data_IF_111522060294
#
_entry.id   IF_111522060294
#
_cell.length_a   1.000
_cell.length_b   1.000
_cell.length_c   1.000
_cell.angle_alpha   90.00
_cell.angle_beta   90.00
_cell.angle_gamma   90.00
#
_symmetry.space_group_name_H-M   'P 1'
#
loop_
_entity.id
_entity.type
_entity.pdbx_description
1 polymer ?
#
# COMPACT_ATOMS: atom_id res chain seq x y z
N UNK A 1 -28.88 -13.67 -14.66
CA UNK A 1 -28.28 -12.22 -14.40
C UNK A 1 -28.08 -12.74 -12.53
N UNK A 2 -26.51 -12.11 -11.55
CA UNK A 2 -26.68 -12.27 -10.76
C UNK A 2 -27.44 -12.03 -9.37
N UNK A 3 -28.39 -12.27 -8.66
CA UNK A 3 -29.39 -11.83 -7.94
C UNK A 3 -28.93 -10.59 -6.82
N UNK A 4 -27.57 -10.86 -6.48
CA UNK A 4 -27.30 -9.68 -6.22
C UNK A 4 -26.99 -8.22 -6.58
N UNK A 5 -26.52 -8.32 -8.04
CA UNK A 5 -26.52 -7.53 -9.14
C UNK A 5 -28.34 -6.48 -9.12
N UNK A 6 -28.64 -7.15 -9.59
CA UNK A 6 -30.31 -6.90 -9.72
C UNK A 6 -31.07 -6.20 -8.61
N UNK A 7 -30.86 -6.71 -7.47
CA UNK A 7 -31.08 -5.96 -6.22
C UNK A 7 -30.32 -4.73 -6.12
N UNK A 8 -29.21 -4.63 -6.34
CA UNK A 8 -28.40 -3.30 -6.09
C UNK A 8 -28.86 -2.66 -7.21
N UNK A 9 -29.31 -2.84 -8.46
CA UNK A 9 -29.81 -2.02 -9.54
C UNK A 9 -31.47 -1.68 -9.29
N UNK A 10 -32.03 -2.76 -8.98
CA UNK A 10 -33.43 -2.02 -8.11
C UNK A 10 -33.38 -0.79 -7.26
N UNK A 11 -31.98 -0.74 -6.29
CA UNK A 11 -31.71 0.48 -5.58
C UNK A 11 -31.02 1.60 -5.92
N UNK A 12 -31.07 1.56 -7.24
CA UNK A 12 -30.00 3.05 -8.01
C UNK A 12 -28.61 2.74 -7.22
N UNK A 13 -28.06 1.44 -6.97
CA UNK A 13 -26.61 1.27 -6.91
C UNK A 13 -26.24 2.44 -5.08
N UNK A 14 -27.42 2.28 -4.38
CA UNK A 14 -26.80 3.19 -3.34
C UNK A 14 -26.33 2.37 -1.92
N UNK A 15 -25.16 2.70 -1.52
CA UNK A 15 -24.05 1.66 -0.60
C UNK A 15 -24.88 1.47 0.56
N UNK A 16 -26.05 2.37 1.11
CA UNK A 16 -26.49 2.06 2.77
C UNK A 16 -27.88 0.79 1.98
N UNK A 17 -27.88 0.58 0.69
CA UNK A 17 -28.82 -0.76 0.41
C UNK A 17 -27.72 -2.09 0.67
N UNK A 18 -27.18 -2.19 0.98
CA UNK A 18 -25.79 -3.12 0.48
C UNK A 18 -26.23 -3.83 1.56
N UNK A 19 -26.41 -3.16 3.32
CA UNK A 19 -26.30 -3.91 4.38
C UNK A 19 -27.38 -4.68 4.43
N UNK A 20 -28.98 -4.00 4.08
CA UNK A 20 -30.12 -4.86 3.43
C UNK A 20 -30.23 -5.93 2.87
N UNK A 21 -29.46 -6.19 1.63
CA UNK A 21 -29.58 -6.66 0.38
C UNK A 21 -28.37 -7.93 0.98
N UNK A 22 -27.40 -7.60 1.77
CA UNK A 22 -26.28 -8.55 2.82
C UNK A 22 -27.12 -9.42 3.44
N UNK A 23 -28.16 -8.84 4.55
CA UNK A 23 -28.83 -9.28 5.03
C UNK A 23 -29.27 -10.53 4.54
N UNK A 24 -30.91 -10.15 4.01
CA UNK A 24 -31.67 -10.79 2.51
C UNK A 24 -30.91 -12.08 2.50
N UNK A 25 -29.57 -11.59 2.15
CA UNK A 25 -29.61 -13.03 1.53
C UNK A 25 -27.87 -14.11 2.09
N UNK A 26 -27.95 -13.78 3.60
CA UNK A 26 -27.07 -14.19 4.37
C UNK A 26 -25.71 -14.35 4.28
N UNK A 27 -25.60 -12.85 3.69
CA UNK A 27 -23.69 -12.97 3.43
C UNK A 27 -23.50 -11.73 3.93
N UNK A 28 -22.07 -11.79 4.58
CA UNK A 28 -22.07 -10.31 5.49
C UNK A 28 -22.08 -9.16 4.34
N UNK A 29 -21.55 -8.04 5.15
CA UNK A 29 -22.08 -6.76 4.03
C UNK A 29 -20.47 -6.66 3.56
N UNK A 30 -19.42 -6.90 4.24
CA UNK A 30 -18.19 -6.71 3.32
C UNK A 30 -17.59 -7.80 2.52
N UNK A 31 -18.28 -9.34 2.47
CA UNK A 31 -18.30 -9.95 1.00
C UNK A 31 -18.67 -9.77 0.08
N UNK A 32 -19.90 -8.60 0.55
CA UNK A 32 -21.26 -8.16 -0.84
C UNK A 32 -20.32 -7.27 -1.02
N UNK A 33 -19.98 -6.28 -0.30
CA UNK A 33 -18.73 -5.10 -0.87
C UNK A 33 -17.81 -5.62 -2.40
N UNK A 34 -17.26 -6.79 -1.71
CA UNK A 34 -16.01 -7.10 -2.32
C UNK A 34 -16.56 -7.47 -3.72
N UNK A 35 -17.61 -8.66 -3.25
CA UNK A 35 -18.12 -8.63 -4.84
C UNK A 35 -18.47 -7.88 -5.94
N UNK A 36 -19.34 -6.91 -5.42
CA UNK A 36 -19.65 -5.81 -5.87
C UNK A 36 -18.54 -4.95 -6.44
N UNK A 37 -17.28 -4.50 -6.17
CA UNK A 37 -16.00 -3.93 -6.23
C UNK A 37 -15.26 -4.63 -7.61
N UNK A 38 -15.04 -5.93 -6.98
CA UNK A 38 -14.72 -6.97 -8.32
C UNK A 38 -15.13 -6.80 -9.53
N UNK A 39 -16.53 -7.20 -9.32
CA UNK A 39 -17.22 -6.93 -10.23
C UNK A 39 -17.32 -6.00 -11.11
N UNK A 40 -17.90 -4.89 -11.01
CA UNK A 40 -17.17 -3.14 -11.15
C UNK A 40 -16.49 -3.40 -11.97
N UNK A 41 -14.95 -3.46 -10.84
CA UNK A 41 -13.69 -3.04 -12.02
C UNK A 41 -13.61 -4.06 -12.82
N UNK A 42 -13.43 -5.45 -13.27
CA UNK A 42 -13.99 -6.43 -14.20
C UNK A 42 -14.55 -5.86 -15.60
N UNK A 43 -15.85 -5.38 -15.00
CA UNK A 43 -17.18 -4.64 -16.40
C UNK A 43 -16.67 -3.47 -17.16
N UNK A 44 -15.63 -2.52 -16.17
CA UNK A 44 -14.81 -1.24 -16.13
C UNK A 44 -13.66 -1.43 -17.08
N UNK A 45 -13.14 -2.62 -17.15
CA UNK A 45 -12.24 -2.90 -17.22
C UNK A 45 -12.62 -3.43 -18.46
N UNK A 46 -13.36 -4.31 -19.21
CA UNK A 46 -13.83 -5.32 -20.64
C UNK A 46 -14.16 -3.59 -21.14
N UNK A 47 -14.58 -2.39 -21.13
CA UNK A 47 -14.95 -1.30 -21.68
C UNK A 47 -14.14 -0.58 -22.24
N UNK A 48 -12.96 -0.04 -21.22
CA UNK A 48 -12.16 0.89 -21.29
C UNK A 48 -10.50 0.45 -22.29
N UNK A 49 -10.42 1.05 -23.39
CA UNK A 49 -9.53 1.15 -24.21
C UNK A 49 -7.98 1.64 -23.21
N UNK A 50 -7.17 0.89 -22.96
CA UNK A 50 -6.07 1.58 -22.05
C UNK A 50 -5.53 2.07 -23.02
N UNK A 51 -4.71 1.86 -24.10
CA UNK A 51 -4.43 2.14 -25.10
C UNK A 51 -4.62 3.97 -25.28
N UNK A 52 -5.69 4.05 -26.08
CA UNK A 52 -6.55 5.23 -25.86
C UNK A 52 -6.94 5.93 -24.59
N UNK A 53 -7.01 5.61 -24.01
CA UNK A 53 -6.55 6.73 -22.15
C UNK A 53 -5.50 6.90 -22.06
N UNK A 54 -4.54 5.81 -22.22
CA UNK A 54 -3.07 6.30 -22.20
C UNK A 54 -2.62 7.63 -23.21
N UNK A 55 -3.05 7.31 -24.48
CA UNK A 55 -2.98 8.53 -25.26
C UNK A 55 -3.45 10.22 -24.71
N UNK A 56 -4.70 9.96 -24.23
CA UNK A 56 -5.11 11.17 -23.72
C UNK A 56 -4.65 11.50 -22.69
N UNK A 57 -4.16 10.64 -21.59
CA UNK A 57 -3.29 10.98 -20.17
C UNK A 57 -2.05 12.16 -20.46
N UNK A 58 -1.53 11.11 -21.95
CA UNK A 58 -0.03 12.15 -22.53
C UNK A 58 -0.67 13.05 -23.10
N UNK A 59 -1.66 13.25 -24.20
CA UNK A 59 -1.93 14.38 -24.59
C UNK A 59 -2.64 15.38 -23.61
N UNK A 60 -3.09 15.10 -22.45
CA UNK A 60 -3.26 15.92 -21.41
C UNK A 60 -2.15 16.22 -20.48
N UNK A 61 -1.46 15.81 -20.37
CA UNK A 61 0.11 16.48 -19.83
C UNK A 61 1.07 17.55 -20.46
N UNK A 62 0.83 16.98 -21.65
CA UNK A 62 1.76 17.78 -22.95
C UNK A 62 0.87 19.31 -22.94
N UNK A 63 -0.67 19.58 -22.94
CA UNK A 63 -1.26 20.62 -22.61
C UNK A 63 -0.70 20.96 -21.62
N UNK A 64 -0.56 20.79 -20.88
CA UNK A 64 -0.29 20.86 -18.71
C UNK A 64 1.10 21.88 -18.77
N UNK A 65 2.20 21.91 -19.63
CA UNK A 65 3.45 22.23 -19.87
C UNK A 65 3.61 23.45 -20.41
N UNK A 66 4.18 24.37 -20.02
CA UNK A 66 4.09 25.88 -20.75
C UNK A 66 5.57 26.21 -21.14
N UNK A 67 6.61 25.60 -19.89
CA UNK A 67 8.24 25.69 -20.45
C UNK A 67 8.83 25.06 -21.29
N UNK A 68 9.40 25.56 -22.43
CA UNK A 68 9.84 25.29 -23.80
C UNK A 68 10.79 23.66 -23.35
N UNK A 69 11.47 24.28 -22.75
CA UNK A 69 13.04 23.13 -22.30
C UNK A 69 11.72 21.90 -21.24
N UNK A 70 11.05 22.11 -20.51
CA UNK A 70 10.70 21.03 -20.17
C UNK A 70 9.52 20.43 -21.62
N UNK A 71 9.08 20.88 -22.24
CA UNK A 71 8.44 20.56 -23.33
C UNK A 71 9.44 19.40 -24.29
N UNK A 72 10.49 19.79 -24.52
CA UNK A 72 11.71 19.14 -25.01
C UNK A 72 12.25 17.75 -24.28
N UNK A 73 12.03 18.15 -23.27
CA UNK A 73 12.09 17.49 -22.26
C UNK A 73 11.13 15.92 -22.19
N UNK A 74 10.03 16.68 -21.67
CA UNK A 74 8.98 16.05 -22.19
C UNK A 74 8.47 15.02 -23.74
N UNK A 75 9.11 15.78 -24.71
CA UNK A 75 9.30 14.50 -26.24
C UNK A 75 10.16 13.43 -26.05
N UNK A 76 11.44 13.63 -25.29
CA UNK A 76 12.23 12.60 -25.20
C UNK A 76 11.83 11.13 -24.60
N UNK A 77 11.15 11.91 -23.29
CA UNK A 77 10.31 10.67 -22.22
C UNK A 77 9.11 9.98 -22.51
N UNK A 78 8.18 10.74 -23.79
CA UNK A 78 6.55 10.99 -23.56
C UNK A 78 6.36 9.20 -24.42
N UNK A 79 7.18 8.36 -25.17
CA UNK A 79 7.01 7.08 -25.26
C UNK A 79 6.89 6.50 -24.29
N UNK A 80 7.94 6.63 -23.12
CA UNK A 80 8.42 5.20 -22.25
C UNK A 80 7.04 5.72 -21.34
N UNK A 81 6.74 7.02 -20.84
CA UNK A 81 5.63 7.51 -19.94
C UNK A 81 4.83 7.11 -20.54
N UNK A 82 4.42 7.34 -21.80
CA UNK A 82 2.89 6.40 -22.06
C UNK A 82 2.79 5.00 -21.94
N UNK A 83 3.68 4.17 -22.16
CA UNK A 83 4.15 2.80 -21.34
C UNK A 83 4.03 2.97 -20.03
N UNK A 84 4.56 3.57 -19.29
CA UNK A 84 4.17 3.17 -17.86
C UNK A 84 2.42 3.49 -17.96
N UNK A 85 2.49 4.54 -17.68
CA UNK A 85 0.72 5.02 -17.86
C UNK A 85 0.12 4.22 -17.82
N UNK A 86 -0.07 3.41 -19.46
CA UNK A 86 -0.74 2.22 -20.06
C UNK A 86 -0.42 1.08 -19.07
N UNK A 87 0.75 0.59 -18.52
CA UNK A 87 0.56 -0.06 -17.23
C UNK A 87 0.00 -0.25 -15.80
N UNK A 88 -0.27 1.18 -15.57
CA UNK A 88 -0.53 1.86 -14.25
C UNK A 88 -2.23 1.66 -14.35
N UNK A 89 -2.77 2.05 -15.68
CA UNK A 89 -4.09 2.07 -15.95
C UNK A 89 -4.59 0.67 -15.72
N UNK A 90 -3.96 -0.15 -16.38
CA UNK A 90 -4.12 -1.67 -15.72
C UNK A 90 -4.34 -2.17 -14.68
N UNK A 91 -3.30 -1.64 -14.06
CA UNK A 91 -3.51 -2.19 -12.51
C UNK A 91 -4.50 -1.06 -12.02
N UNK A 92 -5.00 -0.10 -12.28
CA UNK A 92 -5.68 0.87 -11.56
C UNK A 92 -7.37 -0.13 -12.00
N UNK A 93 -7.35 -0.12 -13.01
CA UNK A 93 -8.65 -0.96 -13.55
C UNK A 93 -8.82 -2.53 -13.23
N UNK A 94 -8.10 -3.06 -12.95
CA UNK A 94 -8.25 -4.30 -11.88
C UNK A 94 -8.23 -4.03 -10.29
N UNK A 95 -8.34 -2.86 -9.61
CA UNK A 95 -8.36 -2.45 -8.55
C UNK A 95 -7.47 -3.10 -7.40
N UNK A 96 -6.01 -2.84 -8.15
CA UNK A 96 -4.90 -3.14 -7.79
C UNK A 96 -4.48 -4.40 -7.91
N UNK A 97 -3.41 -5.00 -7.36
CA UNK A 97 -3.21 -6.53 -7.26
C UNK A 97 -4.47 -7.17 -6.67
N UNK A 98 -4.46 -8.53 -7.18
CA UNK A 98 -5.47 -9.22 -6.80
C UNK A 98 -5.22 -9.86 -5.41
N UNK A 99 -6.34 -9.93 -4.59
CA UNK A 99 -6.58 -10.31 -3.34
C UNK A 99 -7.17 -12.16 -3.12
N UNK A 100 -6.97 -12.84 -2.44
CA UNK A 100 -7.26 -14.19 -1.45
C UNK A 100 -8.33 -14.83 -2.76
N UNK A 101 -7.25 -15.03 -3.65
CA UNK A 101 -8.12 -15.50 -5.30
C UNK A 101 -8.59 -16.55 -4.65
N UNK A 102 -7.61 -17.21 -3.80
CA UNK A 102 -8.17 -19.09 -3.48
C UNK A 102 -9.23 -19.02 -1.93
N UNK A 103 -9.82 -18.04 -1.68
CA UNK A 103 -10.98 -17.99 -0.63
C UNK A 103 -10.30 -18.07 0.79
N UNK A 104 -8.73 -18.14 1.37
CA UNK A 104 -8.55 -18.88 2.27
C UNK A 104 -8.86 -17.97 3.07
N UNK A 105 -8.87 -18.62 4.74
CA UNK A 105 -9.31 -18.10 5.77
C UNK A 105 -8.45 -16.77 6.10
N UNK A 106 -9.35 -16.10 6.96
CA UNK A 106 -9.20 -14.76 7.04
C UNK A 106 -7.70 -14.31 7.75
N UNK A 107 -7.41 -15.12 9.23
CA UNK A 107 -6.00 -14.85 9.84
C UNK A 107 -4.96 -15.39 8.88
N UNK A 108 -4.97 -16.50 8.20
CA UNK A 108 -3.92 -17.04 7.00
C UNK A 108 -3.90 -15.93 6.34
N UNK A 109 -5.10 -15.64 5.38
CA UNK A 109 -4.25 -14.11 4.70
C UNK A 109 -3.90 -12.95 5.11
N UNK A 110 -4.23 -12.61 6.08
CA UNK A 110 -3.69 -11.39 7.36
C UNK A 110 -2.20 -11.77 7.33
N UNK A 111 -1.89 -12.79 7.76
CA UNK A 111 -0.81 -12.68 7.96
C UNK A 111 0.43 -13.42 6.39
N UNK A 112 -0.49 -13.82 5.48
CA UNK A 112 0.42 -13.40 4.36
C UNK A 112 0.50 -12.28 3.45
N UNK A 113 -0.67 -11.45 4.14
CA UNK A 113 -0.54 -10.22 3.49
C UNK A 113 0.54 -9.32 4.32
N UNK A 114 0.65 -9.39 5.13
CA UNK A 114 2.09 -9.02 6.12
C UNK A 114 3.47 -9.31 5.46
N UNK A 115 3.68 -10.68 4.97
CA UNK A 115 4.47 -11.04 4.32
C UNK A 115 5.30 -10.80 3.11
N UNK A 116 3.77 -10.62 2.51
CA UNK A 116 3.77 -10.23 0.96
C UNK A 116 3.96 -8.31 0.81
N UNK A 117 4.00 -7.60 1.90
CA UNK A 117 4.81 -6.70 1.99
C UNK A 117 5.94 -6.03 2.43
N UNK A 118 6.21 -7.09 3.51
CA UNK A 118 7.99 -7.33 3.51
C UNK A 118 8.60 -7.84 2.39
N UNK A 119 7.98 -8.87 1.30
CA UNK A 119 8.59 -9.12 0.08
C UNK A 119 8.44 -8.06 -1.08
N UNK A 120 7.16 -7.51 -1.23
CA UNK A 120 7.61 -6.18 -2.21
C UNK A 120 8.40 -5.19 -1.95
N UNK A 121 8.59 -4.94 -0.55
CA UNK A 121 9.64 -4.16 -0.19
C UNK A 121 11.11 -4.35 -0.54
N UNK A 122 11.21 -5.24 -0.05
CA UNK A 122 12.45 -6.05 -0.05
C UNK A 122 13.20 -6.05 -1.72
N UNK A 123 12.38 -6.71 -2.53
CA UNK A 123 12.44 -6.60 -3.67
C UNK A 123 12.58 -5.27 -4.81
N UNK A 124 11.94 -4.52 -4.14
CA UNK A 124 11.99 -2.64 -4.59
C UNK A 124 13.37 -2.18 -3.64
N UNK A 125 13.28 -2.51 -3.13
CA UNK A 125 14.81 -1.66 -2.60
C UNK A 125 16.26 -2.12 -3.06
N UNK A 126 15.81 -3.87 -3.39
CA UNK A 126 17.16 -4.43 -4.38
C UNK A 126 17.00 -4.05 -5.68
N UNK A 127 15.79 -3.94 -6.01
CA UNK A 127 15.82 -3.14 -7.91
C UNK A 127 15.98 -1.85 -8.02
N UNK A 128 15.96 -1.03 -6.80
CA UNK A 128 16.43 0.45 -6.49
C UNK A 128 17.89 0.55 -6.25
N UNK A 129 18.50 -0.62 -6.33
CA UNK A 129 20.41 -0.92 -6.15
C UNK A 129 20.62 -0.75 -4.80
N UNK A 130 19.84 -1.48 -3.82
CA UNK A 130 20.48 -1.59 -2.20
C UNK A 130 20.66 -2.78 -1.96
N UNK A 131 21.78 -3.50 -1.85
CA UNK A 131 21.51 -4.55 -0.65
C UNK A 131 20.44 -4.88 0.57
N UNK A 132 19.68 -5.36 0.17
CA UNK A 132 18.23 -5.33 1.19
C UNK A 132 18.11 -7.09 1.60
N UNK A 133 17.90 -7.27 2.22
CA UNK A 133 17.63 -9.32 2.94
C UNK A 133 16.28 -8.93 4.16
N UNK A 134 15.80 -9.88 4.10
CA UNK A 134 14.45 -10.33 5.00
C UNK A 134 15.21 -10.78 6.52
N UNK A 135 14.39 -10.81 7.39
CA UNK A 135 14.96 -10.96 8.97
C UNK A 135 14.51 -12.41 9.52
N UNK A 136 14.29 -13.66 9.08
CA UNK A 136 14.04 -14.56 9.64
C UNK A 136 13.25 -15.21 11.13
N UNK A 137 13.84 -13.93 11.71
CA UNK A 137 13.87 -14.42 13.03
C UNK A 137 12.61 -13.34 13.52
N UNK A 138 11.75 -14.09 13.75
CA UNK A 138 9.85 -13.47 13.90
C UNK A 138 9.72 -12.53 15.59
N UNK A 139 10.45 -13.37 16.01
CA UNK A 139 11.17 -12.20 17.88
C UNK A 139 11.43 -10.86 17.26
N UNK A 140 12.05 -10.34 15.82
CA UNK A 140 12.67 -9.23 15.87
C UNK A 140 11.87 -7.70 15.96
N UNK A 141 11.98 -6.79 16.24
CA UNK A 141 11.74 -5.58 16.00
C UNK A 141 12.04 -4.90 14.71
N UNK A 142 12.07 -5.54 13.68
CA UNK A 142 12.37 -5.28 12.56
C UNK A 142 12.56 -6.24 11.43
N UNK A 143 11.87 -6.45 10.26
CA UNK A 143 11.49 -7.19 8.89
C UNK A 143 12.33 -7.40 8.05
N UNK A 144 13.36 -6.08 7.93
CA UNK A 144 14.70 -6.32 7.29
C UNK A 144 15.76 -5.72 7.56
N UNK A 145 17.01 -5.82 7.06
CA UNK A 145 18.38 -4.60 6.53
C UNK A 145 18.56 -4.60 5.44
N UNK A 146 18.95 -2.86 5.48
CA UNK A 146 19.65 -2.53 4.22
C UNK A 146 20.62 -2.53 4.62
N UNK A 147 21.80 -2.73 3.39
CA UNK A 147 23.39 -2.66 3.73
C UNK A 147 23.76 -1.73 2.29
N UNK A 148 24.08 -0.27 3.21
CA UNK A 148 24.93 0.40 2.07
C UNK A 148 25.47 1.75 2.71
N UNK A 149 26.69 1.63 1.95
CA UNK A 149 27.70 2.80 2.26
C UNK A 149 28.23 1.93 3.44
N UNK A 150 28.74 0.70 3.95
CA UNK A 150 29.08 0.57 4.78
C UNK A 150 28.38 0.66 6.33
N UNK A 151 27.04 0.71 5.94
CA UNK A 151 26.32 0.61 7.02
C UNK A 151 25.41 -0.05 7.07
N UNK A 152 25.02 -0.69 8.32
CA UNK A 152 23.09 -1.63 8.13
C UNK A 152 22.12 -0.70 8.77
N UNK A 153 20.72 -0.78 7.90
CA UNK A 153 20.24 0.20 8.68
C UNK A 153 18.36 -1.05 8.64
N UNK A 154 18.28 -1.37 10.03
CA UNK A 154 17.22 -2.06 10.34
C UNK A 154 15.63 -1.28 9.91
N UNK A 155 14.69 -1.89 9.26
CA UNK A 155 13.71 -1.47 8.36
C UNK A 155 12.14 -2.46 9.17
N UNK A 156 11.54 -1.79 9.68
CA UNK A 156 10.50 -2.48 10.10
C UNK A 156 9.53 -1.72 9.17
N UNK A 157 8.81 -2.90 8.07
CA UNK A 157 7.67 -2.72 7.15
C UNK A 157 6.34 -3.28 7.36
N UNK A 158 5.42 -2.36 6.84
CA UNK A 158 3.96 -2.46 7.65
C UNK A 158 3.33 -2.30 6.12
N UNK A 159 2.16 -3.54 5.70
CA UNK A 159 1.67 -3.41 4.68
C UNK A 159 0.39 -2.24 5.18
N UNK A 160 -0.18 -1.32 4.33
CA UNK A 160 -1.00 -0.80 4.57
C UNK A 160 -2.44 -0.98 3.42
N UNK A 161 -3.54 -0.84 3.78
CA UNK A 161 -4.79 -1.29 2.75
C UNK A 161 -4.97 0.36 2.13
N UNK A 162 -5.87 0.06 1.60
CA UNK A 162 -6.71 2.10 1.29
C UNK A 162 -7.15 2.71 2.31
N UNK A 163 -6.64 2.61 3.10
CA UNK A 163 -6.80 3.51 4.07
C UNK A 163 -5.43 4.63 3.65
N UNK A 164 -5.77 6.52 4.45
CA UNK A 164 -4.93 7.37 4.09
C UNK A 164 -3.56 7.52 5.70
N UNK A 165 -3.98 6.51 6.18
CA UNK A 165 -3.16 6.66 7.48
C UNK A 165 -2.37 5.22 8.20
N UNK A 166 -1.67 5.34 8.18
CA UNK A 166 -0.54 4.90 8.99
C UNK A 166 -0.08 4.92 10.64
N UNK A 167 -0.03 3.91 11.45
CA UNK A 167 0.54 4.02 12.66
C UNK A 167 2.27 3.52 13.29
N UNK A 168 2.67 3.93 13.87
CA UNK A 168 4.17 3.83 14.32
C UNK A 168 3.71 2.97 15.69
N UNK A 169 2.73 2.47 15.60
CA UNK A 169 2.68 1.57 17.49
C UNK A 169 1.79 0.22 16.95
N UNK A 170 2.66 -1.02 17.13
CA UNK A 170 1.67 -2.29 16.80
C UNK A 170 0.68 -2.44 17.44
N UNK A 171 0.07 -3.49 16.74
CA UNK A 171 -1.48 -4.10 16.97
C UNK A 171 -1.18 -4.29 18.52
N UNK A 172 -2.50 -4.34 19.17
CA UNK A 172 -2.27 -5.60 20.49
C UNK A 172 -2.50 -6.93 19.87
N UNK A 173 -1.32 -7.42 20.41
CA UNK A 173 -1.55 -9.06 20.44
C UNK A 173 -3.10 -10.08 21.29
N UNK A 174 -3.66 -10.44 20.16
CA UNK A 174 -4.44 -11.61 20.58
C UNK A 174 -4.55 -12.41 19.71
N UNK A 175 -5.67 -13.85 20.94
CA UNK A 175 -6.16 -14.80 20.67
C UNK A 175 -6.37 -15.80 21.28
N UNK A 176 -6.96 -17.17 21.02
CA UNK A 176 -7.99 -17.17 22.30
C UNK A 176 -6.95 -18.23 22.95
N UNK A 177 -6.98 -17.75 24.47
CA UNK A 177 -5.60 -18.21 24.99
C UNK A 177 -4.61 -17.23 25.30
N UNK A 178 -5.05 -15.79 24.99
CA UNK A 178 -4.03 -14.62 25.59
C UNK A 178 -4.42 -13.61 25.99
N UNK A 179 -4.13 -13.63 27.49
CA UNK A 179 -4.62 -12.29 27.91
C UNK A 179 -4.17 -11.22 27.24
N UNK A 180 -5.24 -10.36 26.84
CA UNK A 180 -4.94 -9.40 26.28
C UNK A 180 -4.67 -8.20 26.74
N UNK A 181 -4.84 -8.16 28.56
CA UNK A 181 -4.47 -7.07 29.45
C UNK A 181 -2.78 -7.39 29.85
N UNK A 182 -2.75 -8.42 29.53
CA UNK A 182 -0.88 -8.62 30.12
C UNK A 182 -0.11 -7.53 29.27
N UNK A 183 1.07 -6.81 29.79
CA UNK A 183 1.76 -5.90 29.33
C UNK A 183 2.67 -6.42 28.07
N UNK A 184 3.01 -8.00 28.17
CA UNK A 184 3.66 -8.13 26.88
C UNK A 184 2.60 -7.78 25.19
N UNK A 185 1.33 -8.23 25.91
CA UNK A 185 0.15 -8.05 24.74
C UNK A 185 -0.01 -6.83 24.33
N UNK A 186 0.26 -5.54 24.94
CA UNK A 186 -0.26 -4.41 24.79
C UNK A 186 0.60 -3.84 23.10
N UNK A 187 0.38 -3.36 22.07
CA UNK A 187 0.85 -2.87 21.35
C UNK A 187 2.32 -1.91 21.92
N UNK A 188 3.53 -1.53 20.93
CA UNK A 188 4.42 -0.73 22.00
C UNK A 188 4.52 0.10 20.59
N UNK A 189 4.78 0.98 21.17
CA UNK A 189 5.71 2.18 19.85
C UNK A 189 6.65 1.82 19.37
N UNK A 190 6.69 1.80 18.33
CA UNK A 190 7.64 1.78 17.28
C UNK A 190 8.55 3.07 17.00
N UNK A 191 10.04 2.54 17.50
CA UNK A 191 10.77 4.02 17.67
C UNK A 191 12.29 3.56 17.37
N UNK A 192 13.01 4.63 16.92
CA UNK A 192 14.59 4.32 16.84
C UNK A 192 15.45 3.25 17.16
N UNK A 193 14.72 2.91 18.65
CA UNK A 193 15.43 1.83 19.29
C UNK A 193 15.38 0.35 18.44
N UNK A 194 13.71 0.62 18.06
CA UNK A 194 13.54 -0.81 17.14
C UNK A 194 14.17 -0.94 15.60
N UNK A 195 13.77 0.11 15.01
CA UNK A 195 14.44 0.00 13.34
C UNK A 195 14.80 1.46 13.18
N UNK A 196 15.62 1.54 11.88
CA UNK A 196 16.19 3.18 11.66
C UNK A 196 15.10 3.67 10.82
N UNK A 197 14.41 2.74 9.57
CA UNK A 197 13.74 3.11 8.62
C UNK A 197 12.16 2.03 9.15
N UNK A 198 11.22 3.21 9.44
CA UNK A 198 10.20 2.88 9.03
C UNK A 198 9.42 2.76 7.48
N UNK A 199 8.99 1.71 6.79
CA UNK A 199 8.20 1.52 5.44
C UNK A 199 6.73 1.03 5.74
N UNK A 200 5.88 2.01 5.06
CA UNK A 200 4.56 1.66 4.54
C UNK A 200 4.18 1.16 3.70
N UNK A 201 3.91 -0.11 2.78
CA UNK A 201 4.03 -0.78 2.13
C UNK A 201 2.03 -0.73 1.41
N UNK A 202 2.13 0.32 0.16
CA UNK A 202 0.59 0.54 -0.32
C UNK A 202 0.59 -0.94 -1.13
N UNK A 203 -0.22 -2.07 -0.25
CA UNK A 203 -0.56 -3.52 -0.92
C UNK A 203 -1.36 -3.53 -2.14
N UNK A 204 -2.01 -2.75 -2.37
CA UNK A 204 -2.77 -2.40 -3.50
C UNK A 204 -2.08 -1.99 -5.06
N UNK A 205 -0.80 -1.24 -4.64
CA UNK A 205 -0.09 -1.19 -5.56
C UNK A 205 1.54 -0.65 -5.67
N UNK A 206 1.82 -1.73 -4.74
CA UNK A 206 3.24 -1.88 -4.00
C UNK A 206 4.12 -0.21 -4.15
N UNK A 207 3.20 0.83 -3.82
CA UNK A 207 4.19 2.27 -3.36
C UNK A 207 4.75 2.06 -1.94
N UNK A 208 6.27 2.52 -2.01
CA UNK A 208 6.68 2.16 -0.38
C UNK A 208 6.39 4.39 0.08
N UNK A 209 6.29 3.73 0.99
CA UNK A 209 6.57 5.57 2.25
C UNK A 209 8.27 5.33 3.25
N UNK A 210 8.90 5.68 2.70
CA UNK A 210 10.31 5.46 3.30
C UNK A 210 10.49 6.62 4.40
N UNK A 211 10.43 5.97 5.95
CA UNK A 211 10.00 7.26 6.71
C UNK A 211 11.19 6.92 7.75
N UNK A 212 12.49 7.85 7.78
CA UNK A 212 13.29 7.83 9.03
C UNK A 212 12.49 7.58 10.37
N UNK A 213 13.24 6.80 11.15
CA UNK A 213 12.68 6.83 12.52
C UNK A 213 12.89 8.29 13.37
N UNK A 214 13.82 9.04 13.06
CA UNK A 214 14.24 10.27 13.53
C UNK A 214 13.03 11.43 13.26
N UNK A 215 12.63 11.41 12.64
CA UNK A 215 10.97 11.80 12.07
C UNK A 215 9.70 11.14 13.03
N UNK A 216 9.61 10.02 12.96
CA UNK A 216 8.65 9.52 13.78
C UNK A 216 9.05 9.75 15.07
N UNK A 217 10.02 9.96 15.72
CA UNK A 217 10.41 9.97 17.14
C UNK A 217 10.62 11.36 17.51
N UNK A 218 9.97 12.35 16.86
CA UNK A 218 9.31 13.40 17.17
C UNK A 218 8.00 13.89 17.54
N UNK A 219 7.32 13.01 16.92
CA UNK A 219 6.00 12.53 17.30
C UNK A 219 5.23 12.36 18.79
N UNK A 220 4.25 13.02 19.10
CA UNK A 220 3.32 12.91 20.61
C UNK A 220 3.34 11.36 20.21
N UNK A 221 2.48 10.65 21.72
CA UNK A 221 2.24 9.49 21.80
C UNK A 221 0.58 9.67 21.39
N UNK A 222 -0.27 10.88 20.43
CA UNK A 222 -1.17 10.30 19.95
C UNK A 222 -1.51 10.56 18.88
N UNK A 223 -0.72 11.40 18.01
CA UNK A 223 -0.32 11.41 16.62
C UNK A 223 0.23 9.94 16.35
N UNK A 224 1.09 9.40 16.66
CA UNK A 224 1.77 8.64 16.70
C UNK A 224 1.04 7.81 16.75
N UNK A 225 -0.33 7.23 16.50
CA UNK A 225 -1.42 6.44 16.32
C UNK A 225 -1.76 6.56 15.53
N UNK A 226 -2.08 7.98 14.53
CA UNK A 226 -2.72 8.01 13.19
C UNK A 226 -2.02 8.85 12.89
N UNK A 227 -1.73 8.80 11.62
CA UNK A 227 -0.37 9.80 11.22
C UNK A 227 -1.27 9.63 9.37
N UNK A 228 -1.42 10.84 9.12
CA UNK A 228 -1.61 10.70 7.55
C UNK A 228 -0.98 10.37 6.77
N UNK A 229 -0.92 10.00 5.55
CA UNK A 229 0.03 9.40 4.40
C UNK A 229 0.27 11.18 3.37
N UNK A 230 -0.57 11.86 3.48
CA UNK A 230 -0.37 13.41 3.56
C UNK A 230 0.80 13.85 4.08
N UNK A 231 1.11 13.84 5.33
CA UNK A 231 1.84 13.96 7.06
C UNK A 231 3.54 13.50 6.52
N UNK A 232 3.95 12.75 5.33
CA UNK A 232 4.65 11.92 4.93
C UNK A 232 5.00 12.12 3.57
N UNK A 233 3.99 12.59 3.14
CA UNK A 233 4.13 12.68 1.28
C UNK A 233 5.50 12.85 0.52
N UNK A 234 6.40 13.77 1.54
CA UNK A 234 7.97 13.52 1.08
C UNK A 234 8.70 12.58 1.47
N UNK A 235 8.43 11.07 1.50
CA UNK A 235 8.51 10.33 2.04
C UNK A 235 8.22 8.75 0.91
N UNK A 236 7.19 9.49 0.03
CA UNK A 236 6.64 8.86 -0.87
C UNK A 236 7.37 8.21 -1.96
N UNK A 237 8.01 7.21 -2.28
CA UNK A 237 8.77 6.46 -3.40
C UNK A 237 10.16 7.18 -3.04
N UNK A 238 10.61 7.59 -2.19
CA UNK A 238 12.06 8.67 -1.39
C UNK A 238 13.54 7.41 -1.15
N UNK A 239 13.43 7.09 -2.25
CA UNK A 239 15.13 5.68 -2.01
C UNK A 239 16.29 6.72 -1.41
N UNK A 240 16.21 8.52 -1.58
CA UNK A 240 17.58 9.37 -1.20
C UNK A 240 17.20 8.98 -0.01
N UNK A 241 16.23 8.97 0.83
CA UNK A 241 16.04 8.45 2.01
C UNK A 241 17.41 7.95 2.60
N UNK A 242 17.70 6.33 2.12
CA UNK A 242 18.47 5.72 2.36
C UNK A 242 19.57 6.49 2.00
N UNK A 243 20.41 7.07 1.04
CA UNK A 243 21.28 7.63 0.69
C UNK A 243 22.03 8.48 1.95
N UNK A 244 20.74 9.86 2.19
CA UNK A 244 20.92 10.57 3.02
C UNK A 244 21.28 9.96 4.41
N UNK A 245 20.47 9.45 4.94
CA UNK A 245 20.92 8.52 6.06
C UNK A 245 22.29 7.81 6.59
N UNK A 246 23.11 7.13 5.38
CA UNK A 246 24.48 6.15 5.07
C UNK A 246 25.36 7.35 4.70
N UNK A 247 25.08 8.77 4.13
CA UNK A 247 26.39 9.30 3.84
C UNK A 247 27.09 9.68 5.24
N UNK A 248 28.38 9.83 4.87
CA UNK A 248 29.19 9.91 5.76
C UNK A 248 29.19 11.40 6.57
N UNK A 249 29.28 11.39 8.17
CA UNK A 249 29.23 12.63 8.48
C UNK A 249 30.72 12.73 8.93
#
# INVERSE_FOLDING_TARGET
>A
MCKYIDELIENNYKKNAIKTIATKHNISEAELKRYYQTKFFYDIANVVNLNELSKINIEEIEKSLDDEILKNEFKFIKTDLKKIIEKSLYIAMTNGFSTNINHIESGVMTANAGDSAEFIFVARAILAGFNCSSVDVRSSRYDAIIDFNDKLLRVQIKGISSGNNISFKDRDRGGQGIDHKHKRNVGQRITSKDCDIYVAVDKQVGICYIIPMSWADKLDEDKCKTVKLSDVVNYKENWNIIKEMTANK
#
